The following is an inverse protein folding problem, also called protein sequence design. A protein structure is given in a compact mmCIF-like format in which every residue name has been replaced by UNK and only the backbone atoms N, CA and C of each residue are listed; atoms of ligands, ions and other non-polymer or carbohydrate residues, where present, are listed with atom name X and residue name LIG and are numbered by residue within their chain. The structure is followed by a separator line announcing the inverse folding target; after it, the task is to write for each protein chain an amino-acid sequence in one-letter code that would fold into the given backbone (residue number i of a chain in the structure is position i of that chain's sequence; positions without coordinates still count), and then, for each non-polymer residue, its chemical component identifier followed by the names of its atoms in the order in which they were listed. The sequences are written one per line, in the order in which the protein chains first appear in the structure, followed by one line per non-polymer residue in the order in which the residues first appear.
data_IF_670642008385
#
_entry.id   IF_670642008385
#
_cell.length_a   1.000
_cell.length_b   1.000
_cell.length_c   1.000
_cell.angle_alpha   90.00
_cell.angle_beta   90.00
_cell.angle_gamma   90.00
#
_symmetry.space_group_name_H-M   'P 1'
#
loop_
_entity.id
_entity.type
_entity.pdbx_description
1 polymer ?
#
# COMPACT_ATOMS: atom_id res chain seq x y z
N UNK A 1 -46.64 -2.62 15.86
CA UNK A 1 -45.50 -1.90 16.29
C UNK A 1 -44.50 -2.37 16.77
N UNK A 2 -44.57 -2.79 18.13
CA UNK A 2 -43.65 -3.13 19.21
C UNK A 2 -42.69 -4.19 18.62
N UNK A 3 -43.40 -5.48 18.02
CA UNK A 3 -43.14 -6.73 17.19
C UNK A 3 -42.11 -6.70 16.39
N UNK A 4 -42.60 -5.40 15.27
CA UNK A 4 -41.79 -4.63 13.69
C UNK A 4 -40.64 -4.34 14.75
N UNK A 5 -40.86 -3.83 15.51
CA UNK A 5 -39.35 -2.61 16.25
C UNK A 5 -38.52 -3.37 16.89
N UNK A 6 -39.36 -5.15 17.19
CA UNK A 6 -38.02 -5.89 17.96
C UNK A 6 -37.31 -6.73 16.83
N UNK A 7 -37.95 -6.87 15.56
CA UNK A 7 -37.51 -7.52 14.57
C UNK A 7 -36.13 -6.94 13.64
N UNK A 8 -36.51 -5.39 13.72
CA UNK A 8 -35.68 -4.39 13.16
C UNK A 8 -34.45 -4.32 13.92
N UNK A 9 -34.32 -4.60 15.45
CA UNK A 9 -33.46 -4.51 16.01
C UNK A 9 -32.55 -5.98 15.83
N UNK A 10 -33.28 -6.98 16.22
CA UNK A 10 -32.55 -8.22 15.82
C UNK A 10 -32.15 -8.35 14.33
N UNK A 11 -32.86 -7.66 13.61
CA UNK A 11 -32.13 -7.92 12.16
C UNK A 11 -30.86 -7.25 11.82
N UNK A 12 -30.91 -5.66 12.68
CA UNK A 12 -29.75 -4.98 13.04
C UNK A 12 -28.10 -5.68 13.64
N UNK A 13 -28.74 -6.12 14.71
CA UNK A 13 -27.74 -7.07 15.54
C UNK A 13 -27.27 -8.09 14.61
N UNK A 14 -27.84 -8.89 14.61
CA UNK A 14 -27.57 -10.22 13.30
C UNK A 14 -26.69 -9.17 12.06
N UNK A 15 -27.10 -8.20 11.08
CA UNK A 15 -26.03 -7.86 10.36
C UNK A 15 -25.08 -6.92 10.46
N UNK A 16 -24.49 -6.40 11.79
CA UNK A 16 -24.09 -5.99 12.66
C UNK A 16 -22.89 -7.27 12.99
N UNK A 17 -22.89 -8.63 13.41
CA UNK A 17 -22.19 -9.48 13.85
C UNK A 17 -21.90 -10.35 12.76
N UNK A 18 -22.80 -10.12 11.01
CA UNK A 18 -22.28 -11.24 10.03
C UNK A 18 -21.32 -10.03 9.29
N UNK A 19 -21.54 -9.09 9.66
CA UNK A 19 -20.61 -7.83 9.00
C UNK A 19 -18.91 -8.54 8.74
N UNK A 20 -18.49 -8.53 7.39
CA UNK A 20 -17.68 -9.09 6.84
C UNK A 20 -16.52 -8.65 7.89
N UNK A 21 -15.29 -8.72 8.34
CA UNK A 21 -14.30 -7.97 9.18
C UNK A 21 -13.82 -7.18 7.77
N UNK A 22 -13.32 -5.79 8.06
CA UNK A 22 -12.65 -5.00 7.16
C UNK A 22 -11.08 -5.95 7.09
N UNK A 23 -10.76 -6.40 5.75
CA UNK A 23 -9.43 -6.79 6.21
C UNK A 23 -8.30 -5.63 6.11
N UNK A 24 -7.51 -5.77 7.00
CA UNK A 24 -6.66 -4.71 7.15
C UNK A 24 -5.86 -4.46 5.40
N UNK A 25 -5.58 -3.51 4.98
CA UNK A 25 -4.98 -3.34 3.61
C UNK A 25 -3.71 -4.35 3.85
N UNK A 26 -3.11 -5.39 2.89
CA UNK A 26 -1.81 -6.04 2.94
C UNK A 26 -0.99 -4.97 3.19
N UNK A 27 0.31 -4.87 4.03
CA UNK A 27 1.12 -3.96 3.64
C UNK A 27 1.93 -4.18 2.29
N UNK A 28 2.17 -2.62 1.55
CA UNK A 28 2.57 -2.87 0.35
C UNK A 28 4.14 -3.88 0.35
N UNK A 29 4.51 -4.70 -0.11
CA UNK A 29 5.80 -5.29 -0.68
C UNK A 29 6.70 -4.67 -1.21
N UNK A 30 7.63 -4.97 -1.42
CA UNK A 30 8.94 -4.70 -2.12
C UNK A 30 9.00 -4.86 -3.72
N UNK A 31 7.62 -5.76 -3.91
CA UNK A 31 7.85 -6.39 -5.27
C UNK A 31 6.18 -4.73 -5.98
N UNK A 32 5.61 -4.54 -5.26
CA UNK A 32 4.83 -3.47 -5.42
C UNK A 32 5.41 -2.17 -5.93
N UNK A 33 6.72 -1.93 -5.63
CA UNK A 33 7.26 -0.64 -5.91
C UNK A 33 8.03 -0.53 -7.58
N UNK A 34 7.61 0.32 -8.31
CA UNK A 34 8.31 0.32 -9.82
C UNK A 34 9.75 1.13 -9.93
N UNK A 35 10.45 0.72 -9.37
CA UNK A 35 11.83 1.22 -9.78
C UNK A 35 12.15 1.57 -10.62
N UNK A 36 12.71 2.70 -11.53
CA UNK A 36 13.33 3.01 -12.46
C UNK A 36 14.70 2.34 -12.46
N UNK A 37 14.54 1.27 -13.45
CA UNK A 37 16.10 0.51 -13.44
C UNK A 37 16.39 0.58 -14.70
N UNK A 38 17.75 0.79 -15.39
CA UNK A 38 18.23 0.65 -16.48
C UNK A 38 18.29 -0.71 -17.00
N UNK A 39 18.02 -0.76 -18.07
CA UNK A 39 18.17 -2.21 -19.02
C UNK A 39 19.65 -1.93 -19.22
N UNK A 40 20.42 -3.29 -19.77
CA UNK A 40 21.45 -3.92 -20.12
C UNK A 40 21.71 -2.85 -21.22
N UNK A 41 22.90 -2.27 -21.62
CA UNK A 41 23.58 -1.61 -21.95
C UNK A 41 23.15 0.23 -21.84
N UNK A 42 22.09 0.45 -21.38
CA UNK A 42 21.68 2.19 -20.77
C UNK A 42 22.78 2.66 -20.53
N UNK A 43 23.03 3.78 -21.39
CA UNK A 43 24.22 4.45 -21.06
C UNK A 43 24.15 5.52 -20.04
N UNK A 44 25.34 5.09 -19.21
CA UNK A 44 25.37 5.99 -18.02
C UNK A 44 25.85 7.43 -17.52
N UNK A 45 25.30 8.25 -17.53
CA UNK A 45 25.57 9.56 -17.26
C UNK A 45 26.78 9.65 -16.45
N UNK A 46 27.91 10.61 -16.78
CA UNK A 46 29.27 11.19 -16.01
C UNK A 46 29.12 12.38 -15.62
N UNK A 47 28.80 13.05 -14.45
CA UNK A 47 28.23 14.31 -14.35
C UNK A 47 29.88 15.16 -13.46
N UNK A 48 30.39 16.57 -13.98
CA UNK A 48 31.21 16.97 -13.60
C UNK A 48 30.59 18.05 -13.39
N UNK A 49 30.30 18.83 -11.64
CA UNK A 49 29.69 19.68 -11.50
C UNK A 49 28.69 19.90 -10.89
N UNK A 50 27.53 20.77 -11.08
CA UNK A 50 26.09 20.77 -10.32
C UNK A 50 25.28 21.30 -11.89
N UNK A 51 24.65 19.84 -11.90
CA UNK A 51 23.67 20.29 -12.98
C UNK A 51 22.16 19.40 -12.71
N UNK A 52 21.04 19.84 -13.10
CA UNK A 52 19.63 19.11 -13.07
C UNK A 52 19.44 17.76 -13.92
N UNK A 53 18.85 16.98 -13.53
CA UNK A 53 18.83 15.66 -14.49
C UNK A 53 17.36 15.23 -14.63
N UNK A 54 16.77 14.83 -15.82
CA UNK A 54 15.55 14.94 -15.46
C UNK A 54 15.12 13.25 -15.19
N UNK A 55 16.51 12.29 -15.15
CA UNK A 55 16.27 11.03 -15.23
C UNK A 55 17.00 10.49 -13.57
N UNK A 56 16.52 9.46 -13.26
CA UNK A 56 17.22 8.32 -12.40
C UNK A 56 17.24 7.03 -11.99
N UNK A 57 18.55 6.37 -11.69
CA UNK A 57 18.39 5.18 -11.83
C UNK A 57 18.43 4.56 -10.45
N UNK A 58 18.07 3.25 -9.93
CA UNK A 58 17.82 2.56 -8.91
C UNK A 58 19.36 1.86 -8.99
N UNK A 59 20.66 1.56 -8.82
CA UNK A 59 21.67 0.96 -8.15
C UNK A 59 21.40 -0.12 -7.65
N UNK A 60 21.01 -0.07 -6.55
CA UNK A 60 20.63 -1.13 -5.41
C UNK A 60 19.81 -0.30 -4.24
N UNK A 61 18.99 -1.15 -3.73
CA UNK A 61 17.66 -0.74 -2.19
C UNK A 61 17.92 -2.05 -1.62
N UNK A 62 18.13 -1.63 -0.37
CA UNK A 62 17.87 -2.72 0.47
C UNK A 62 17.17 -2.41 2.15
N UNK A 63 17.30 -2.89 3.12
CA UNK A 63 16.94 -2.83 4.43
C UNK A 63 15.78 -2.10 4.52
N UNK A 64 14.40 -2.73 3.82
CA UNK A 64 13.18 -2.66 3.82
C UNK A 64 12.68 -3.13 5.24
N UNK A 65 11.92 -2.68 5.59
CA UNK A 65 11.01 -2.57 6.43
C UNK A 65 10.19 -1.75 7.25
N UNK A 66 9.13 -2.77 7.76
CA UNK A 66 7.78 -2.11 7.62
C UNK A 66 7.10 -1.64 9.15
N UNK A 67 6.88 -0.55 9.93
CA UNK A 67 5.83 -0.79 10.84
C UNK A 67 4.58 -1.07 10.51
N UNK A 68 4.01 -1.59 11.02
CA UNK A 68 2.31 -1.63 11.15
C UNK A 68 1.55 -0.39 11.70
N UNK A 69 1.01 0.36 11.11
CA UNK A 69 0.27 1.77 11.32
C UNK A 69 -0.55 1.18 12.65
N UNK A 70 -0.34 1.36 13.79
CA UNK A 70 -1.45 1.71 14.84
C UNK A 70 -2.18 2.86 14.76
N UNK A 71 -3.94 2.52 14.80
CA UNK A 71 -4.31 3.57 15.14
C UNK A 71 -5.00 3.14 16.61
#
# INVERSE_FOLDING_TARGET
MWVQLAIFVVSAIISYATRPKTQAPRPAAFEDFDFPQAKEGTPQCFIFGDVWIEDWTVVGVGNYRTTPIRR
#
